data_IF_665605813044
#
_entry.id   IF_665605813044
#
_cell.length_a   1.000
_cell.length_b   1.000
_cell.length_c   1.000
_cell.angle_alpha   90.00
_cell.angle_beta   90.00
_cell.angle_gamma   90.00
#
_symmetry.space_group_name_H-M   'P 1'
#
loop_
_entity.id
_entity.type
_entity.pdbx_description
1 polymer ?
#
# COMPACT_ATOMS: atom_id res chain seq x y z
N UNK A 1 -13.85 13.34 -12.95
CA UNK A 1 -13.09 12.38 -13.14
C UNK A 1 -11.62 13.04 -13.04
N UNK A 2 -10.97 14.41 -12.95
CA UNK A 2 -9.38 14.82 -12.38
C UNK A 2 -9.66 14.42 -10.80
N UNK A 3 -10.40 14.55 -10.07
CA UNK A 3 -10.14 14.45 -8.35
C UNK A 3 -9.70 13.33 -7.48
N UNK A 4 -9.67 11.93 -8.26
CA UNK A 4 -8.72 10.92 -7.49
C UNK A 4 -7.34 11.00 -8.10
N UNK A 5 -7.18 11.14 -9.71
CA UNK A 5 -5.56 11.29 -9.51
C UNK A 5 -4.98 12.37 -9.06
N UNK A 6 -5.82 14.08 -8.35
CA UNK A 6 -5.48 14.97 -8.02
C UNK A 6 -4.99 14.39 -6.32
N UNK A 7 -6.46 14.13 -6.19
CA UNK A 7 -6.20 12.90 -4.66
C UNK A 7 -4.81 11.84 -4.06
N UNK A 8 -4.21 11.27 -5.32
CA UNK A 8 -3.17 10.40 -5.14
C UNK A 8 -2.31 10.99 -4.76
N UNK A 9 -1.80 12.16 -4.98
CA UNK A 9 -0.91 13.04 -4.09
C UNK A 9 -0.92 13.70 -3.06
N UNK A 10 -1.92 13.39 -2.12
CA UNK A 10 -2.17 13.88 -0.86
C UNK A 10 -0.90 14.68 -0.01
N UNK A 11 -0.06 13.76 -0.17
CA UNK A 11 1.38 14.03 0.39
C UNK A 11 2.44 12.99 -0.37
N UNK A 12 3.26 13.74 -0.83
CA UNK A 12 4.65 13.35 -1.43
C UNK A 12 5.96 14.03 -0.97
N UNK A 13 6.97 13.86 -1.69
CA UNK A 13 8.06 14.31 -0.99
C UNK A 13 8.79 14.18 -2.19
N UNK A 14 9.43 15.31 -3.30
CA UNK A 14 10.14 15.35 -4.25
C UNK A 14 11.48 15.83 -3.65
N UNK A 15 12.57 15.31 -4.52
CA UNK A 15 13.73 15.28 -4.83
C UNK A 15 14.72 15.34 -5.57
N UNK A 16 15.80 16.61 -5.41
CA UNK A 16 16.92 16.21 -6.66
C UNK A 16 17.23 15.13 -7.62
N UNK A 17 16.91 15.19 -8.51
CA UNK A 17 16.93 13.86 -9.22
C UNK A 17 15.79 12.97 -9.89
N UNK A 18 14.52 13.69 -9.99
CA UNK A 18 13.44 13.83 -10.70
C UNK A 18 12.78 12.23 -10.34
N UNK A 19 13.26 11.60 -8.79
CA UNK A 19 12.67 10.77 -8.30
C UNK A 19 11.87 11.53 -7.40
N UNK A 20 10.28 10.92 -6.70
CA UNK A 20 9.25 11.43 -5.86
C UNK A 20 8.79 10.19 -4.97
N UNK A 21 8.69 10.17 -3.90
CA UNK A 21 8.27 9.35 -3.29
C UNK A 21 6.76 9.24 -2.18
N UNK A 22 5.99 8.68 -2.53
CA UNK A 22 4.85 8.48 -2.01
C UNK A 22 3.99 8.20 -0.93
N UNK A 23 3.32 8.72 -0.14
CA UNK A 23 2.66 7.77 0.70
C UNK A 23 1.08 8.25 0.66
N UNK A 24 0.37 7.36 0.47
CA UNK A 24 -1.47 7.50 0.64
C UNK A 24 -2.50 6.84 2.52
N UNK A 25 -1.67 8.29 2.98
CA UNK A 25 -3.09 7.75 4.04
C UNK A 25 -2.15 7.71 5.19
N UNK A 26 -2.52 7.77 6.42
CA UNK A 26 -1.56 7.34 7.43
C UNK A 26 -0.37 6.10 7.74
N UNK A 27 0.66 6.51 7.82
CA UNK A 27 2.12 5.32 8.05
C UNK A 27 2.60 6.20 8.98
N UNK A 28 3.51 5.27 9.89
CA UNK A 28 4.48 5.36 10.59
C UNK A 28 5.66 5.41 10.12
N UNK A 29 6.54 5.97 10.17
CA UNK A 29 8.05 5.56 9.57
C UNK A 29 9.05 5.26 11.02
N UNK A 30 9.70 4.04 10.87
CA UNK A 30 10.39 3.83 12.08
C UNK A 30 11.49 3.78 11.35
N UNK A 31 12.09 4.25 9.99
CA UNK A 31 13.73 4.25 9.58
C UNK A 31 13.62 5.76 8.67
N UNK A 32 15.09 5.90 7.98
CA UNK A 32 15.58 6.96 7.41
C UNK A 32 14.65 6.81 5.75
N UNK A 33 13.45 7.75 5.28
CA UNK A 33 13.05 7.76 4.26
C UNK A 33 13.67 8.25 2.89
N UNK A 34 14.87 8.73 3.45
CA UNK A 34 16.31 9.24 2.89
C UNK A 34 16.92 7.64 1.87
N UNK A 35 16.98 6.73 2.64
CA UNK A 35 17.00 5.67 1.96
C UNK A 35 16.42 5.14 0.66
N UNK A 36 14.81 5.62 0.85
CA UNK A 36 14.24 5.37 -0.12
C UNK A 36 14.66 6.42 -1.85
N UNK A 37 14.85 7.27 -1.51
CA UNK A 37 15.61 8.09 -2.75
C UNK A 37 16.77 7.60 -3.33
N UNK A 38 17.41 6.77 -2.68
CA UNK A 38 19.08 5.97 -3.71
C UNK A 38 18.09 4.65 -4.06
N UNK A 39 16.72 4.45 -4.05
CA UNK A 39 16.24 3.23 -4.96
C UNK A 39 16.62 3.45 -6.28
N UNK A 40 17.47 2.55 -6.51
CA UNK A 40 17.86 1.94 -8.43
C UNK A 40 16.13 1.61 -8.80
N UNK A 41 15.76 1.80 -9.80
CA UNK A 41 14.73 1.85 -10.67
C UNK A 41 15.26 0.86 -11.81
N UNK A 42 15.08 -0.50 -11.67
CA UNK A 42 15.11 -0.77 -12.91
C UNK A 42 14.52 -0.15 -14.30
N UNK A 43 15.77 -0.46 -15.67
CA UNK A 43 15.58 0.22 -16.76
C UNK A 43 13.88 0.47 -17.25
N UNK A 44 13.18 1.14 -17.61
CA UNK A 44 12.12 1.00 -17.81
C UNK A 44 11.09 1.07 -17.36
N UNK A 45 11.51 0.79 -16.19
CA UNK A 45 10.31 0.68 -14.68
C UNK A 45 10.27 2.34 -13.93
N UNK A 46 8.54 2.66 -13.78
CA UNK A 46 8.55 3.96 -13.74
C UNK A 46 8.41 4.04 -12.32
N UNK A 47 8.06 2.79 -11.57
CA UNK A 47 8.05 2.71 -10.16
C UNK A 47 8.34 1.56 -9.67
N UNK A 48 8.87 1.67 -8.15
CA UNK A 48 8.76 0.34 -6.96
C UNK A 48 7.70 0.80 -6.19
N UNK A 49 7.49 -0.78 -6.04
CA UNK A 49 6.94 -1.01 -4.89
C UNK A 49 6.56 -2.42 -4.05
N UNK A 50 6.74 -2.53 -2.77
CA UNK A 50 6.55 -3.38 -1.96
C UNK A 50 5.29 -4.86 -2.08
N UNK A 51 5.88 -5.75 -2.66
CA UNK A 51 4.85 -6.90 -2.57
C UNK A 51 4.02 -6.95 -1.99
N UNK A 52 2.49 -7.72 -1.83
CA UNK A 52 2.01 -8.21 -0.83
C UNK A 52 2.18 -9.97 -0.28
N UNK A 53 3.10 -10.47 -1.30
CA UNK A 53 3.13 -12.10 -0.63
C UNK A 53 4.75 -12.45 0.06
N UNK A 54 5.47 -11.17 0.03
CA UNK A 54 6.89 -11.00 0.48
C UNK A 54 6.95 -11.44 2.18
N UNK A 55 5.61 -11.32 2.94
CA UNK A 55 5.70 -11.76 3.79
C UNK A 55 4.96 -12.43 4.66
N UNK A 56 5.68 -13.38 4.99
CA UNK A 56 4.75 -14.60 5.94
C UNK A 56 4.04 -14.01 6.58
N UNK A 57 4.14 -13.53 7.77
CA UNK A 57 2.97 -13.09 8.88
C UNK A 57 2.08 -12.30 8.27
N UNK A 58 2.07 -11.34 6.77
CA UNK A 58 0.87 -10.67 6.34
C UNK A 58 0.40 -12.12 5.67
N UNK A 59 0.73 -12.96 5.42
CA UNK A 59 0.30 -14.47 4.44
C UNK A 59 -0.76 -15.03 5.56
N UNK A 60 -0.37 -15.18 6.71
CA UNK A 60 -1.20 -16.44 7.67
C UNK A 60 -2.32 -15.02 7.89
N UNK A 61 -2.41 -14.14 8.20
CA UNK A 61 -3.01 -12.79 8.73
C UNK A 61 -4.21 -12.58 7.65
N UNK A 62 -4.19 -12.91 5.90
CA UNK A 62 -4.68 -12.46 4.88
C UNK A 62 -5.31 -14.21 4.82
N UNK A 63 -4.82 -15.00 4.76
CA UNK A 63 -5.66 -16.18 4.97
C UNK A 63 -6.51 -17.04 5.73
N UNK A 64 -6.67 -16.41 7.27
CA UNK A 64 -7.00 -16.32 8.63
C UNK A 64 -8.40 -15.34 8.09
N UNK A 65 -8.15 -13.79 7.17
CA UNK A 65 -9.59 -13.24 7.40
C UNK A 65 -10.06 -13.28 6.13
N UNK A 66 -9.39 -14.43 4.89
CA UNK A 66 -10.15 -14.64 3.93
C UNK A 66 -10.13 -12.63 2.92
N UNK A 67 -8.73 -12.37 3.54
CA UNK A 67 -8.46 -11.36 2.34
C UNK A 67 -7.56 -12.40 1.07
N UNK A 68 -7.60 -11.30 0.00
CA UNK A 68 -6.71 -11.57 -1.43
C UNK A 68 -5.17 -10.97 -1.34
N UNK A 69 -4.44 -11.29 -1.83
CA UNK A 69 -3.38 -10.52 -1.83
C UNK A 69 -2.89 -10.94 -3.28
N UNK A 70 -3.87 -11.28 -4.19
CA UNK A 70 -3.20 -11.73 -5.81
C UNK A 70 -4.46 -11.30 -6.80
N UNK A 71 -4.16 -11.28 -7.99
CA UNK A 71 -4.95 -10.37 -8.96
C UNK A 71 -6.65 -10.56 -8.59
N UNK A 72 -6.68 -11.91 -8.64
CA UNK A 72 -8.48 -12.75 -8.33
C UNK A 72 -8.86 -11.62 -7.37
N UNK A 73 -8.35 -10.77 -6.07
CA UNK A 73 -9.07 -10.20 -5.14
C UNK A 73 -9.63 -9.23 -5.57
N UNK A 74 -8.66 -8.45 -6.75
CA UNK A 74 -8.73 -7.30 -7.39
C UNK A 74 -9.47 -7.02 -8.90
N UNK A 75 -9.38 -8.01 -9.58
CA UNK A 75 -10.26 -8.02 -10.96
C UNK A 75 -11.38 -8.89 -11.19
N UNK A 76 -11.98 -8.49 -12.05
CA UNK A 76 -13.39 -9.16 -12.40
C UNK A 76 -13.06 -10.03 -13.76
N UNK A 77 -11.97 -11.34 -13.00
CA UNK A 77 -12.36 -12.89 -14.01
C UNK A 77 -13.49 -13.05 -15.03
N UNK A 78 -14.70 -12.63 -14.75
CA UNK A 78 -15.94 -13.15 -15.50
C UNK A 78 -16.01 -11.78 -16.90
N UNK A 79 -15.20 -10.51 -16.46
CA UNK A 79 -15.25 -9.39 -17.61
C UNK A 79 -14.20 -9.96 -18.77
N UNK A 80 -14.57 -9.77 -19.75
CA UNK A 80 -13.75 -9.72 -21.03
C UNK A 80 -12.83 -9.25 -21.51
N UNK A 81 -12.65 -8.04 -20.70
CA UNK A 81 -11.65 -7.14 -20.98
C UNK A 81 -10.84 -7.86 -19.99
N UNK A 82 -11.06 -8.01 -18.59
CA UNK A 82 -10.04 -8.72 -17.81
C UNK A 82 -9.17 -9.84 -18.62
N UNK A 83 -9.91 -10.42 -18.57
CA UNK A 83 -9.34 -11.21 -19.72
C UNK A 83 -8.14 -11.72 -20.38
N UNK A 84 -8.87 -10.67 -21.60
CA UNK A 84 -7.40 -10.14 -22.53
C UNK A 84 -6.49 -9.28 -22.07
N UNK A 85 -6.14 -9.26 -20.21
CA UNK A 85 -5.24 -8.51 -19.68
C UNK A 85 -3.80 -9.16 -19.86
N UNK A 86 -4.63 -11.27 -19.97
CA UNK A 86 -3.75 -12.06 -19.88
C UNK A 86 -2.78 -12.05 -18.88
N UNK A 87 -3.30 -11.32 -17.59
CA UNK A 87 -2.29 -11.34 -16.18
C UNK A 87 -3.17 -12.86 -15.32
N UNK A 88 -2.34 -13.59 -14.73
CA UNK A 88 -2.86 -14.74 -14.09
C UNK A 88 -3.46 -14.58 -12.75
N UNK A 89 -4.90 -14.70 -12.53
CA UNK A 89 -5.40 -14.74 -10.93
C UNK A 89 -4.50 -14.93 -9.92
N UNK A 90 -3.84 -15.67 -10.53
CA UNK A 90 -2.83 -16.43 -8.96
C UNK A 90 -1.73 -15.56 -8.78
N UNK A 91 -1.24 -14.45 -9.59
CA UNK A 91 0.02 -13.55 -9.67
C UNK A 91 0.14 -12.73 -8.59
N UNK A 92 0.82 -12.11 -7.55
CA UNK A 92 0.98 -11.76 -6.48
C UNK A 92 1.03 -10.11 -6.72
N UNK A 93 0.12 -9.32 -5.97
CA UNK A 93 -0.21 -7.83 -6.01
C UNK A 93 0.96 -6.97 -5.28
N UNK A 94 0.99 -6.10 -5.45
CA UNK A 94 1.10 -5.04 -4.33
C UNK A 94 0.54 -3.84 -3.84
N UNK A 95 0.83 -3.36 -2.59
CA UNK A 95 -0.07 -2.24 -2.43
C UNK A 95 0.58 -0.79 -2.99
N UNK A 96 -0.49 0.19 -3.60
CA UNK A 96 0.51 1.35 -3.96
C UNK A 96 0.57 2.11 -2.62
N UNK A 97 0.31 1.91 -1.66
CA UNK A 97 -0.05 2.91 -0.63
C UNK A 97 1.14 3.64 -0.51
N UNK A 98 2.34 3.07 -0.59
CA UNK A 98 3.89 3.55 -0.72
C UNK A 98 4.36 3.31 -1.60
N UNK A 99 5.12 3.93 -2.18
CA UNK A 99 5.85 3.46 -3.47
C UNK A 99 7.11 4.74 -3.89
N UNK A 100 8.27 4.46 -4.47
CA UNK A 100 8.91 4.85 -5.31
C UNK A 100 8.57 5.28 -6.68
N UNK A 101 8.56 6.63 -7.06
CA UNK A 101 8.35 6.80 -8.68
C UNK A 101 9.28 7.83 -9.00
N UNK A 102 9.96 7.48 -10.52
CA UNK A 102 10.48 7.93 -11.30
C UNK A 102 9.78 9.30 -12.70
N UNK A 103 9.69 10.39 -11.71
CA UNK A 103 8.74 11.13 -13.13
C UNK A 103 8.51 11.25 -14.00
N UNK A 104 10.04 11.47 -14.50
CA UNK A 104 10.51 11.41 -15.75
C UNK A 104 10.24 10.40 -16.90
N UNK A 105 10.34 8.25 -16.40
CA UNK A 105 10.03 7.62 -17.03
C UNK A 105 8.53 7.68 -16.30
N UNK A 106 7.96 7.85 -15.34
CA UNK A 106 6.76 8.12 -15.65
C UNK A 106 5.53 8.96 -16.58
N UNK A 107 6.37 10.15 -16.93
CA UNK A 107 5.71 10.68 -18.03
C UNK A 107 6.06 10.59 -19.60
N UNK A 108 7.09 10.03 -19.47
CA UNK A 108 7.63 9.09 -20.38
C UNK A 108 6.93 8.21 -21.73
N UNK A 109 6.31 7.05 -20.26
CA UNK A 109 5.70 6.26 -20.50
C UNK A 109 3.75 6.51 -20.86
N UNK A 110 3.36 7.68 -19.88
CA UNK A 110 2.44 8.16 -20.35
C UNK A 110 0.99 7.21 -18.85
N UNK A 111 2.12 6.96 -18.37
CA UNK A 111 1.47 6.11 -17.13
C UNK A 111 0.16 7.18 -16.30
N UNK A 112 -0.17 8.27 -16.16
CA UNK A 112 -1.35 8.58 -15.92
C UNK A 112 -2.14 8.70 -16.59
N UNK A 113 -2.24 8.65 -18.06
CA UNK A 113 -3.22 8.30 -19.66
C UNK A 113 -3.65 6.64 -18.78
N UNK A 114 -2.34 6.15 -18.78
CA UNK A 114 -2.75 4.59 -18.81
C UNK A 114 -4.33 4.62 -17.87
N UNK A 115 -3.40 5.16 -16.52
CA UNK A 115 -4.25 4.49 -15.26
C UNK A 115 -5.91 5.52 -15.66
N UNK A 116 -5.92 6.30 -15.98
CA UNK A 116 -7.18 7.58 -16.13
C UNK A 116 -7.66 6.25 -17.57
N UNK A 117 -7.46 5.76 -18.50
CA UNK A 117 -7.77 4.70 -18.83
C UNK A 117 -8.53 3.98 -18.20
N UNK A 118 -8.17 3.02 -17.43
CA UNK A 118 -8.38 1.93 -16.66
C UNK A 118 -9.08 2.55 -15.80
N UNK A 119 -9.62 3.65 -15.19
CA UNK A 119 -10.27 3.85 -13.89
C UNK A 119 -11.63 4.54 -14.99
N UNK A 120 -12.00 4.90 -16.31
CA UNK A 120 -12.89 5.16 -17.02
C UNK A 120 -13.36 4.06 -17.55
N UNK A 121 -12.62 3.04 -17.82
CA UNK A 121 -13.12 1.55 -18.23
C UNK A 121 -13.80 0.82 -17.16
N UNK A 122 -12.89 1.14 -15.85
CA UNK A 122 -14.31 0.46 -14.63
C UNK A 122 -15.20 1.15 -14.40
N UNK A 123 -15.38 2.91 -14.58
CA UNK A 123 -16.43 3.43 -14.22
C UNK A 123 -17.83 2.77 -15.12
N UNK A 124 -17.24 2.90 -16.49
CA UNK A 124 -18.64 2.50 -17.36
C UNK A 124 -18.74 0.61 -17.61
N UNK A 125 -17.83 0.05 -17.11
CA UNK A 125 -18.27 -1.43 -17.32
C UNK A 125 -18.17 -2.26 -15.97
N UNK A 126 -17.27 -1.83 -14.79
CA UNK A 126 -17.31 -2.64 -13.68
C UNK A 126 -16.54 -3.31 -13.74
N UNK A 127 -15.04 -3.38 -13.85
CA UNK A 127 -14.39 -4.30 -13.90
C UNK A 127 -13.72 -4.96 -13.00
N UNK A 128 -13.57 -3.91 -12.12
CA UNK A 128 -12.53 -4.23 -10.76
C UNK A 128 -13.33 -5.08 -9.90
N UNK A 129 -12.98 -6.11 -8.95
CA UNK A 129 -14.18 -6.95 -8.33
C UNK A 129 -14.43 -6.34 -6.84
N UNK A 130 -15.84 -6.65 -6.75
CA UNK A 130 -16.69 -6.24 -5.48
C UNK A 130 -16.14 -6.09 -4.40
N UNK A 131 -14.79 -6.77 -4.05
CA UNK A 131 -14.38 -7.52 -2.68
C UNK A 131 -13.58 -6.05 -2.42
N UNK A 132 -13.30 -5.07 -3.32
CA UNK A 132 -12.40 -3.99 -3.17
C UNK A 132 -11.37 -4.13 -2.24
N UNK A 133 -10.42 -4.69 -2.36
CA UNK A 133 -9.59 -5.01 -1.42
C UNK A 133 -8.31 -4.25 -1.62
N UNK A 134 -7.90 -2.88 -0.29
CA UNK A 134 -7.01 -1.90 -1.47
C UNK A 134 -8.01 -0.52 -1.92
N UNK A 135 -8.88 -0.54 -2.34
CA UNK A 135 -10.17 0.91 -2.81
C UNK A 135 -9.52 1.06 -4.26
N UNK A 136 -10.11 1.92 -4.58
CA UNK A 136 -10.58 2.58 -5.89
C UNK A 136 -9.32 3.06 -6.99
N UNK A 137 -7.99 3.25 -6.13
CA UNK A 137 -6.67 3.30 -7.21
C UNK A 137 -5.53 2.20 -7.38
N UNK A 138 -6.13 0.96 -6.50
CA UNK A 138 -5.33 0.03 -6.59
C UNK A 138 -5.78 -0.88 -7.97
N UNK A 139 -6.67 -1.38 -8.60
CA UNK A 139 -6.63 -1.91 -9.46
C UNK A 139 -6.31 -1.36 -10.47
N UNK A 140 -6.28 -0.21 -11.14
CA UNK A 140 -5.28 0.61 -12.14
C UNK A 140 -4.09 0.13 -12.11
N UNK A 141 -3.75 0.57 -10.77
CA UNK A 141 -2.02 0.93 -10.76
C UNK A 141 -1.51 -0.56 -10.83
N UNK A 142 -2.27 -2.01 -10.19
CA UNK A 142 -1.94 -3.35 -10.57
C UNK A 142 -2.08 -3.53 -12.06
N UNK A 143 -3.16 -3.30 -13.25
CA UNK A 143 -3.14 -3.35 -14.49
C UNK A 143 -1.81 -2.72 -15.09
N UNK A 144 -1.58 -1.44 -14.90
CA UNK A 144 -0.29 -0.45 -15.27
C UNK A 144 0.69 -1.28 -15.16
N UNK A 145 1.25 -1.50 -14.04
CA UNK A 145 2.77 -1.88 -13.23
C UNK A 145 2.65 -3.38 -13.39
N UNK A 146 1.81 -4.48 -13.81
CA UNK A 146 1.87 -5.83 -13.94
C UNK A 146 3.10 -6.16 -14.81
N UNK A 147 4.43 -6.89 -14.08
CA UNK A 147 5.24 -7.37 -14.49
C UNK A 147 6.30 -6.06 -14.95
N UNK A 148 5.90 -4.97 -14.62
CA UNK A 148 6.78 -3.66 -15.29
C UNK A 148 7.09 -2.54 -13.99
N UNK A 149 7.65 -3.33 -12.68
CA UNK A 149 7.74 -2.27 -11.67
C UNK A 149 9.27 -3.01 -10.73
N UNK A 150 9.79 -2.44 -10.23
CA UNK A 150 10.97 -2.61 -8.92
C UNK A 150 10.16 -3.42 -8.15
N UNK A 151 11.30 -4.27 -7.56
CA UNK A 151 10.63 -4.38 -5.85
C UNK A 151 10.99 -3.77 -5.11
N UNK A 152 10.51 -3.28 -4.24
CA UNK A 152 11.13 -2.63 -3.40
C UNK A 152 11.34 -3.90 -2.24
N UNK A 153 12.08 -3.50 -0.83
CA UNK A 153 12.18 -4.37 0.13
C UNK A 153 10.67 -4.41 1.23
N UNK A 154 10.25 -5.38 1.50
CA UNK A 154 9.51 -5.77 1.72
C UNK A 154 9.42 -5.08 3.59
N UNK A 155 10.09 -4.94 4.06
CA UNK A 155 10.55 -4.29 5.15
C UNK A 155 10.26 -2.08 5.16
N UNK A 156 9.90 -1.90 3.67
CA UNK A 156 9.60 -0.44 3.59
C UNK A 156 7.82 0.01 3.53
N UNK A 157 7.51 -1.62 3.28
CA UNK A 157 5.65 -1.64 3.64
C UNK A 157 5.46 -2.64 4.53
N UNK A 158 5.31 -2.54 5.47
CA UNK A 158 5.11 -3.79 6.46
C UNK A 158 3.74 -3.57 7.45
N UNK A 159 2.40 -4.12 6.46
CA UNK A 159 1.12 -3.91 6.72
C UNK A 159 0.28 -4.81 7.19
N UNK A 160 -1.08 -4.33 6.98
CA UNK A 160 -1.80 -5.56 8.20
C UNK A 160 -1.94 -5.18 9.40
N UNK A 161 -1.49 -4.54 9.89
CA UNK A 161 -1.20 -4.45 11.63
C UNK A 161 -2.70 -4.16 12.17
N UNK A 162 -3.49 -3.51 11.33
CA UNK A 162 -5.17 -3.51 12.28
C UNK A 162 -6.07 -4.38 11.81
N UNK A 163 -5.42 -5.47 11.18
CA UNK A 163 -6.61 -6.49 10.56
C UNK A 163 -7.56 -7.70 11.81
N UNK A 164 -6.54 -7.19 12.30
CA UNK A 164 -6.54 -8.48 13.48
C UNK A 164 -6.50 -7.98 15.24
N UNK A 165 -7.12 -8.25 16.03
CA UNK A 165 -6.65 -7.63 17.53
C UNK A 165 -5.73 -8.64 17.90
N UNK A 166 -5.04 -9.56 17.36
CA UNK A 166 -4.35 -10.97 17.70
C UNK A 166 -2.47 -10.34 16.96
N UNK A 167 -1.39 -10.41 17.67
CA UNK A 167 -0.50 -10.05 16.86
C UNK A 167 0.23 -10.97 15.61
N UNK A 168 0.04 -11.03 14.58
CA UNK A 168 0.54 -11.99 13.40
C UNK A 168 2.60 -11.57 13.20
N UNK A 169 2.76 -10.51 13.80
CA UNK A 169 4.27 -10.23 13.74
C UNK A 169 5.11 -10.17 15.05
N UNK A 170 5.87 -10.97 15.07
CA UNK A 170 6.74 -10.52 16.28
C UNK A 170 7.15 -9.09 16.54
N UNK A 171 7.40 -8.27 17.68
CA UNK A 171 8.04 -6.96 17.83
C UNK A 171 9.74 -6.94 17.37
N UNK A 172 10.48 -8.52 17.45
CA UNK A 172 11.58 -7.98 16.82
C UNK A 172 11.88 -7.63 15.09
N UNK A 173 10.79 -8.62 14.92
CA UNK A 173 10.50 -8.09 13.34
C UNK A 173 10.29 -6.97 12.71
N UNK A 174 8.97 -6.22 13.66
CA UNK A 174 8.65 -4.81 13.71
C UNK A 174 9.32 -3.82 13.78
N UNK A 175 10.53 -3.83 14.97
CA UNK A 175 11.76 -3.45 14.91
C UNK A 175 12.52 -2.75 14.09
N UNK A 176 12.65 -4.03 12.78
CA UNK A 176 13.05 -4.18 11.51
C UNK A 176 12.82 -3.43 10.69
N UNK A 177 11.31 -2.59 10.61
CA UNK A 177 10.68 -2.44 9.26
C UNK A 177 11.07 -1.13 9.63
N UNK A 178 11.04 -0.81 8.49
CA UNK A 178 11.32 0.94 7.44
C UNK A 178 9.74 1.61 7.83
N UNK A 179 8.38 0.93 7.71
CA UNK A 179 7.79 1.77 7.53
C UNK A 179 6.25 0.61 8.04
N UNK A 180 5.66 1.27 9.20
CA UNK A 180 4.79 0.47 9.70
C UNK A 180 3.11 1.16 8.99
N UNK A 181 2.35 0.03 8.96
CA UNK A 181 0.57 0.84 8.96
C UNK A 181 -0.45 -0.15 9.25
N UNK A 182 -1.15 0.37 9.95
CA UNK A 182 -2.07 -0.61 10.25
C UNK A 182 -3.30 -0.53 9.52
N UNK A 183 -3.38 -0.78 8.28
CA UNK A 183 -4.41 -0.75 7.69
C UNK A 183 -5.65 -1.56 8.58
N UNK A 184 -6.56 -1.45 8.60
CA UNK A 184 -7.68 -2.14 8.90
C UNK A 184 -8.29 -1.32 10.37
N UNK A 185 -9.63 -2.32 11.33
CA UNK A 185 -10.08 -1.34 11.91
C UNK A 185 -9.63 -1.02 12.88
N UNK A 186 -8.78 -2.13 13.82
CA UNK A 186 -8.04 -2.26 15.03
C UNK A 186 -7.25 -1.31 14.91
N UNK A 187 -7.25 0.22 14.64
CA UNK A 187 -6.11 1.37 15.09
C UNK A 187 -5.75 1.51 16.41
N UNK A 188 -4.70 1.61 16.90
CA UNK A 188 -4.07 1.95 17.81
C UNK A 188 -4.75 3.12 18.74
N UNK A 189 -5.54 3.85 17.96
CA UNK A 189 -6.20 5.26 18.54
C UNK A 189 -7.47 4.39 19.04
N UNK A 190 -7.87 2.90 18.84
CA UNK A 190 -9.17 2.32 19.00
C UNK A 190 -8.93 1.04 19.38
N UNK A 191 -9.62 1.08 20.07
CA UNK A 191 -10.42 -0.44 21.26
C UNK A 191 -10.44 -1.46 20.79
N UNK A 192 -10.65 -2.93 20.57
CA UNK A 192 -9.04 -3.32 20.75
C UNK A 192 -7.94 -2.89 19.76
N UNK A 193 -6.73 -2.79 20.12
CA UNK A 193 -5.81 -2.56 19.27
C UNK A 193 -4.83 -3.49 19.38
N UNK A 194 -3.52 -3.21 18.46
CA UNK A 194 -2.17 -4.16 18.55
C UNK A 194 -1.13 -3.31 18.65
N UNK A 195 -0.24 -3.94 19.02
CA UNK A 195 1.58 -3.36 18.81
C UNK A 195 1.52 -2.37 19.07
N UNK A 196 0.66 -1.77 20.49
CA UNK A 196 0.52 -0.26 21.21
C UNK A 196 1.97 -0.16 21.64
N UNK A 197 2.90 -0.55 21.87
CA UNK A 197 4.19 -0.24 22.29
C UNK A 197 4.97 0.41 20.88
N UNK A 198 4.97 -0.19 19.59
CA UNK A 198 5.27 0.10 18.49
C UNK A 198 5.06 1.64 18.17
N UNK A 199 3.61 1.91 18.28
CA UNK A 199 2.88 3.60 18.35
C UNK A 199 2.94 4.32 19.45
N UNK A 200 2.96 3.92 20.24
CA UNK A 200 3.37 5.12 21.57
C UNK A 200 4.55 5.94 21.32
N UNK A 201 5.58 5.19 21.23
CA UNK A 201 7.04 5.85 20.78
C UNK A 201 7.07 6.92 19.71
N UNK A 202 5.96 7.49 19.26
CA UNK A 202 5.93 8.16 17.95
C UNK A 202 4.71 8.99 18.09
N UNK A 203 3.97 8.43 19.57
CA UNK A 203 2.51 9.37 20.01
C UNK A 203 3.02 10.63 20.23
N UNK A 204 2.17 11.95 19.30
CA UNK A 204 2.26 13.43 20.06
C UNK A 204 1.21 13.41 20.32
N UNK A 205 1.44 13.90 22.04
CA UNK A 205 0.12 14.64 22.95
C UNK A 205 -0.76 15.46 21.85
N UNK A 206 -1.85 15.31 22.11
CA UNK A 206 -3.04 15.64 21.57
C UNK A 206 -3.30 17.20 22.37
N UNK A 207 -2.84 18.23 21.29
CA UNK A 207 -3.08 19.85 22.69
C UNK A 207 -4.33 20.00 22.93
N UNK A 208 -5.39 19.18 21.95
CA UNK A 208 -6.34 19.57 22.73
C UNK A 208 -7.43 18.64 23.77
N UNK A 209 -6.23 17.73 24.14
CA UNK A 209 -6.80 17.13 25.33
C UNK A 209 -8.18 15.59 24.89
N UNK A 210 -9.12 15.83 23.55
CA UNK A 210 -10.05 14.92 23.08
C UNK A 210 -8.71 13.18 23.15
N UNK A 211 -7.76 13.37 22.21
CA UNK A 211 -7.29 11.91 22.85
C UNK A 211 -6.05 11.61 23.06
N UNK A 212 -6.38 10.61 24.06
CA UNK A 212 -5.55 9.98 25.34
C UNK A 212 -5.11 8.74 24.49
N UNK A 213 -3.87 8.63 24.66
CA UNK A 213 -3.12 7.12 24.84
C UNK A 213 -4.59 6.31 25.57
N UNK A 214 -4.98 5.22 25.87
CA UNK A 214 -5.90 4.35 26.02
C UNK A 214 -4.80 3.47 27.07
N UNK A 215 -4.58 3.40 28.41
CA UNK A 215 -3.44 3.01 29.12
C UNK A 215 -3.37 1.45 28.93
N UNK A 216 -2.80 0.62 28.73
CA UNK A 216 -2.71 -0.84 28.44
C UNK A 216 -2.68 -1.32 30.34
N UNK A 217 -3.80 -1.98 29.92
CA UNK A 217 -4.17 -2.64 31.71
C UNK A 217 -2.68 -2.95 32.07
N UNK A 218 -2.56 -2.82 33.66
CA UNK A 218 -1.46 -3.41 34.53
C UNK A 218 -1.72 -4.69 34.40
N UNK A 219 -0.49 -5.40 33.57
CA UNK A 219 -0.56 -6.93 34.20
C UNK A 219 0.64 -7.30 34.97
#
# INVERSE_FOLDING_TARGET
QNMIIKNMFKKSYQIKNENIVKFFKFYFFTGDIRHLFGIYLRRGHAAAFATDCDLPGAHEMVQSIGMQTTYMGFLDYRKQEVKDLGINPSDCTFNPGVFVANMKEWKKLKITKQLEKWMELNFRQNIYSSSMAGGVATPPMLIVFHAKFTRLDPLWHVRHLGWSPDPFYSTSFLQRAQLLHWNGPFKPWNYPAVHLDMWEKWFIPDPSGKFTLIPLPDT
#
